data_IF_067996025165
#
_entry.id   IF_067996025165
#
_cell.length_a   1.000
_cell.length_b   1.000
_cell.length_c   1.000
_cell.angle_alpha   90.00
_cell.angle_beta   90.00
_cell.angle_gamma   90.00
#
_symmetry.space_group_name_H-M   'P 1'
#
loop_
_entity.id
_entity.type
_entity.pdbx_description
1 polymer ?
#
# COMPACT_ATOMS: atom_id res chain seq x y z
N UNK A 1 -26.68 11.04 3.24
CA UNK A 1 -25.19 10.93 2.53
C UNK A 1 -24.40 11.89 2.54
N UNK A 2 -23.27 12.32 2.85
CA UNK A 2 -22.22 13.45 2.79
C UNK A 2 -21.74 13.95 1.69
N UNK A 3 -21.29 14.88 1.59
CA UNK A 3 -20.45 15.32 0.45
C UNK A 3 -19.11 15.98 0.60
N UNK A 4 -17.89 15.17 0.20
CA UNK A 4 -16.71 15.44 0.53
C UNK A 4 -15.83 16.42 -0.74
N UNK A 5 -15.25 17.31 -0.62
CA UNK A 5 -14.32 17.77 -1.31
C UNK A 5 -13.24 17.53 -1.31
N UNK A 6 -12.43 16.75 -2.59
CA UNK A 6 -10.95 16.73 -2.46
C UNK A 6 -10.46 17.37 -3.44
N UNK A 7 -9.03 17.79 -3.19
CA UNK A 7 -8.18 18.78 -4.27
C UNK A 7 -7.46 17.27 -4.70
N UNK A 8 -6.98 17.94 -6.25
CA UNK A 8 -6.27 16.65 -6.87
C UNK A 8 -5.56 17.43 -7.93
N UNK A 9 -4.84 17.07 -8.62
CA UNK A 9 -3.56 17.73 -9.87
C UNK A 9 -4.82 17.44 -10.68
N UNK A 10 -4.39 18.70 -11.86
CA UNK A 10 -5.83 18.42 -12.93
C UNK A 10 -5.03 17.15 -14.07
N UNK A 11 -4.22 17.01 -14.29
CA UNK A 11 -3.92 15.59 -14.76
C UNK A 11 -4.35 14.22 -14.32
N UNK A 12 -4.54 14.08 -13.23
CA UNK A 12 -5.11 12.77 -12.49
C UNK A 12 -6.66 13.15 -12.33
N UNK A 13 -7.40 14.45 -12.69
CA UNK A 13 -9.05 14.32 -12.87
C UNK A 13 -9.04 14.13 -14.27
N UNK A 14 -8.67 14.53 -14.88
CA UNK A 14 -8.75 14.05 -16.56
C UNK A 14 -8.86 12.73 -17.05
N UNK A 15 -7.54 11.83 -16.22
CA UNK A 15 -7.44 10.41 -16.04
C UNK A 15 -8.70 9.87 -15.96
N UNK A 16 -9.49 10.10 -14.55
CA UNK A 16 -10.64 9.98 -13.95
C UNK A 16 -11.42 10.06 -14.97
N UNK A 17 -11.66 11.00 -15.75
CA UNK A 17 -13.10 11.18 -16.42
C UNK A 17 -12.88 10.55 -17.55
N UNK A 18 -11.52 10.41 -18.42
CA UNK A 18 -11.46 9.62 -19.25
C UNK A 18 -11.58 7.85 -19.01
N UNK A 19 -11.55 7.53 -17.83
CA UNK A 19 -11.67 6.35 -17.25
C UNK A 19 -13.34 5.57 -17.46
N UNK A 20 -13.97 7.04 -16.34
CA UNK A 20 -15.19 7.10 -16.23
C UNK A 20 -15.96 6.61 -17.46
N UNK A 21 -15.47 7.27 -19.02
CA UNK A 21 -16.44 7.56 -20.10
C UNK A 21 -16.25 5.98 -20.50
N UNK A 22 -14.74 5.47 -20.91
CA UNK A 22 -14.96 4.64 -21.07
C UNK A 22 -15.06 3.37 -20.89
N UNK A 23 -15.51 3.52 -19.30
CA UNK A 23 -15.49 2.08 -18.29
C UNK A 23 -17.17 2.33 -18.03
N UNK A 24 -17.85 3.48 -18.90
CA UNK A 24 -19.87 3.14 -18.43
C UNK A 24 -19.95 3.74 -17.04
N UNK A 25 -18.97 4.48 -15.78
CA UNK A 25 -19.79 4.95 -15.18
C UNK A 25 -20.58 5.79 -15.28
N UNK A 26 -21.38 6.33 -14.36
CA UNK A 26 -22.04 7.51 -14.41
C UNK A 26 -21.39 8.72 -13.63
N UNK A 27 -20.38 8.69 -13.57
CA UNK A 27 -19.37 9.99 -12.88
C UNK A 27 -18.09 9.94 -12.31
N UNK A 28 -17.86 10.92 -11.85
CA UNK A 28 -16.97 11.21 -10.57
C UNK A 28 -16.64 10.52 -9.40
N UNK A 29 -18.15 10.52 -8.68
CA UNK A 29 -18.72 10.25 -7.74
C UNK A 29 -18.81 8.95 -7.34
N UNK A 30 -19.31 8.12 -9.02
CA UNK A 30 -19.19 6.47 -8.34
C UNK A 30 -18.17 5.64 -8.86
N UNK A 31 -17.39 6.07 -9.25
CA UNK A 31 -15.97 5.46 -9.72
C UNK A 31 -14.99 6.42 -7.78
N UNK A 32 -15.20 7.32 -7.78
CA UNK A 32 -14.10 7.37 -6.36
C UNK A 32 -14.67 6.49 -5.49
N UNK A 33 -16.05 6.25 -4.64
CA UNK A 33 -17.00 5.51 -4.04
C UNK A 33 -16.43 4.16 -4.50
N UNK A 34 -16.19 3.49 -5.12
CA UNK A 34 -15.92 2.20 -5.88
C UNK A 34 -14.55 1.94 -5.28
N UNK A 35 -13.39 3.46 -5.93
CA UNK A 35 -12.10 3.36 -5.61
C UNK A 35 -12.07 2.71 -3.94
N UNK A 36 -12.66 3.70 -3.21
CA UNK A 36 -12.63 3.77 -1.96
C UNK A 36 -12.72 2.70 -1.29
N UNK A 37 -14.37 1.81 -1.77
CA UNK A 37 -14.41 0.35 -1.32
C UNK A 37 -13.40 -0.22 -1.43
N UNK A 38 -12.83 -0.67 -2.40
CA UNK A 38 -11.82 -1.06 -3.14
C UNK A 38 -11.05 -1.17 -2.11
N UNK A 39 -10.01 -0.37 -2.16
CA UNK A 39 -8.96 0.20 -1.66
C UNK A 39 -9.42 -0.25 0.08
N UNK A 40 -9.75 0.29 0.98
CA UNK A 40 -10.25 0.01 2.09
C UNK A 40 -10.98 -1.27 2.45
N UNK A 41 -11.18 -2.32 1.63
CA UNK A 41 -12.00 -3.62 1.69
C UNK A 41 -10.28 -4.49 1.91
N UNK A 42 -9.12 -4.04 0.97
CA UNK A 42 -8.11 -4.80 1.04
C UNK A 42 -7.54 -5.29 2.41
N UNK A 43 -8.08 -4.42 3.57
CA UNK A 43 -7.15 -4.10 4.98
C UNK A 43 -8.28 -4.48 5.64
N UNK A 44 -10.12 -4.45 5.68
CA UNK A 44 -11.30 -4.79 6.26
C UNK A 44 -11.96 -5.86 6.00
N UNK A 45 -11.35 -6.73 4.95
CA UNK A 45 -12.26 -7.72 4.49
C UNK A 45 -12.28 -8.82 5.73
N UNK A 46 -13.20 -8.80 6.38
CA UNK A 46 -13.15 -10.02 7.33
C UNK A 46 -13.18 -11.16 7.35
N UNK A 47 -12.98 -11.87 5.99
CA UNK A 47 -11.88 -12.84 5.74
C UNK A 47 -10.64 -13.09 6.01
N UNK A 48 -10.35 -12.31 5.89
CA UNK A 48 -8.93 -12.00 6.34
C UNK A 48 -8.79 -11.70 7.42
N UNK A 49 -9.11 -11.66 8.74
CA UNK A 49 -9.56 -11.65 10.13
C UNK A 49 -8.92 -12.57 10.47
N UNK A 50 -8.20 -13.06 11.58
CA UNK A 50 -7.54 -14.27 12.16
C UNK A 50 -7.21 -15.34 11.43
N UNK A 51 -6.69 -14.92 10.00
CA UNK A 51 -6.25 -15.87 9.36
C UNK A 51 -4.34 -15.35 9.11
N UNK A 52 -3.80 -16.52 9.01
CA UNK A 52 -2.04 -16.05 8.84
C UNK A 52 -2.13 -15.75 7.30
N UNK A 53 -1.25 -14.72 7.20
CA UNK A 53 -1.53 -13.67 6.34
C UNK A 53 0.21 -13.50 5.62
N UNK A 54 0.31 -13.96 4.65
CA UNK A 54 1.68 -13.12 3.90
C UNK A 54 1.07 -11.78 3.16
N UNK A 55 2.07 -10.99 3.63
CA UNK A 55 2.16 -9.23 3.07
C UNK A 55 3.33 -9.25 2.28
N UNK A 56 3.62 -8.49 1.06
CA UNK A 56 4.87 -8.13 0.16
C UNK A 56 4.17 -6.10 0.32
N UNK A 57 5.36 -6.00 1.06
CA UNK A 57 5.30 -4.60 0.67
C UNK A 57 6.63 -3.86 -0.03
N UNK A 58 6.54 -3.17 -0.88
CA UNK A 58 7.28 -2.18 -1.55
C UNK A 58 7.68 -0.78 -1.34
N UNK A 59 8.67 -0.15 -0.72
CA UNK A 59 9.02 1.07 -0.91
C UNK A 59 9.75 2.11 -1.82
N UNK A 60 9.45 2.69 -2.70
CA UNK A 60 10.79 3.46 -3.69
C UNK A 60 11.16 4.66 -2.88
N UNK A 61 12.09 5.20 -2.95
CA UNK A 61 12.46 6.25 -2.55
C UNK A 61 14.20 6.74 -3.17
N UNK A 62 14.14 7.82 -2.98
CA UNK A 62 15.40 8.74 -3.53
C UNK A 62 16.50 8.18 -2.63
N UNK A 63 17.63 7.55 -3.26
CA UNK A 63 18.74 6.85 -3.14
C UNK A 63 19.43 7.88 -1.66
N UNK A 64 19.77 9.08 -1.82
CA UNK A 64 20.14 10.23 -1.39
C UNK A 64 19.50 10.24 0.17
N UNK A 65 17.90 10.18 -0.07
CA UNK A 65 17.37 9.84 1.00
C UNK A 65 17.40 8.79 2.03
N UNK A 66 18.84 8.96 2.91
CA UNK A 66 19.10 8.31 4.13
C UNK A 66 18.36 8.22 5.06
N UNK A 67 17.22 9.14 5.43
CA UNK A 67 16.23 8.91 6.50
C UNK A 67 15.33 7.75 6.37
N UNK A 68 14.94 7.53 4.85
CA UNK A 68 14.15 6.33 4.65
C UNK A 68 14.56 5.04 4.83
N UNK A 69 15.83 4.86 4.41
CA UNK A 69 16.36 3.63 4.44
C UNK A 69 16.97 3.34 5.69
N UNK A 70 17.13 4.75 6.84
CA UNK A 70 17.47 4.18 8.62
C UNK A 70 16.43 4.08 9.04
N UNK A 71 14.81 4.41 8.26
CA UNK A 71 13.59 4.62 8.87
C UNK A 71 13.24 2.96 8.72
N UNK A 72 13.63 2.42 7.75
CA UNK A 72 13.17 1.00 6.95
C UNK A 72 13.95 -0.05 8.23
N UNK A 73 15.01 0.37 8.21
CA UNK A 73 15.66 -0.61 8.43
C UNK A 73 15.85 -1.02 10.45
N UNK A 74 14.97 0.47 11.21
CA UNK A 74 14.50 0.28 12.25
C UNK A 74 13.07 -0.36 12.58
N UNK A 75 11.85 -0.34 11.74
CA UNK A 75 10.64 -1.01 11.23
C UNK A 75 11.08 -2.09 11.35
N UNK A 76 11.89 -2.82 10.46
CA UNK A 76 12.85 -4.16 10.41
C UNK A 76 12.65 -5.04 12.03
N UNK A 77 13.29 -3.86 12.11
CA UNK A 77 13.91 -4.58 13.82
C UNK A 77 12.66 -4.34 14.98
N UNK A 78 11.59 -2.88 14.52
CA UNK A 78 10.83 -2.90 15.69
C UNK A 78 9.30 -4.19 15.14
N UNK A 79 9.55 -5.07 14.22
CA UNK A 79 8.43 -5.65 13.87
C UNK A 79 9.51 -7.26 13.34
N UNK A 80 10.03 -7.41 14.13
CA UNK A 80 11.19 -8.33 13.53
C UNK A 80 10.01 -9.76 13.99
N UNK A 81 9.10 -9.54 14.29
CA UNK A 81 7.89 -11.38 14.61
C UNK A 81 7.00 -11.18 13.38
N UNK A 82 6.90 -10.16 12.69
CA UNK A 82 6.32 -10.14 10.87
C UNK A 82 7.19 -10.28 10.23
N UNK A 83 8.54 -9.99 10.07
CA UNK A 83 9.19 -9.44 9.09
C UNK A 83 9.95 -10.72 8.46
N UNK A 84 9.38 -11.60 7.61
CA UNK A 84 10.32 -12.77 7.33
C UNK A 84 11.40 -12.79 6.16
N UNK A 85 11.66 -11.25 5.68
CA UNK A 85 12.56 -11.50 4.63
C UNK A 85 12.35 -9.96 4.24
N UNK A 86 13.65 -9.25 4.01
CA UNK A 86 13.92 -8.07 2.91
C UNK A 86 14.58 -7.89 2.14
N UNK A 87 14.48 -7.25 0.96
CA UNK A 87 15.66 -7.31 0.13
C UNK A 87 15.79 -5.78 -0.27
N UNK A 88 16.87 -4.87 -0.69
CA UNK A 88 17.35 -4.00 -0.95
C UNK A 88 17.96 -3.51 -2.77
N UNK A 89 17.39 -2.93 -3.24
CA UNK A 89 17.43 -2.68 -4.79
C UNK A 89 17.69 -1.23 -5.12
N UNK A 90 18.69 -0.92 -5.79
CA UNK A 90 18.72 0.46 -6.74
C UNK A 90 18.03 -0.11 -8.08
N UNK A 91 17.50 1.17 -8.19
CA UNK A 91 16.23 0.99 -9.11
C UNK A 91 16.21 1.94 -10.23
N UNK A 92 16.73 1.83 -11.58
CA UNK A 92 17.25 3.17 -12.16
C UNK A 92 18.16 3.99 -11.50
N UNK A 93 18.17 5.11 -12.43
CA UNK A 93 19.53 5.93 -12.41
C UNK A 93 19.45 6.49 -10.26
N UNK A 94 18.28 6.89 -10.35
CA UNK A 94 17.88 7.61 -8.75
C UNK A 94 17.32 6.97 -7.44
N UNK A 95 16.96 5.73 -7.71
CA UNK A 95 15.72 5.19 -6.75
C UNK A 95 16.47 4.18 -6.21
N UNK A 96 16.23 3.85 -4.70
CA UNK A 96 16.06 2.55 -4.27
C UNK A 96 14.93 1.79 -3.84
N UNK A 97 14.81 0.71 -4.03
CA UNK A 97 13.62 -0.19 -3.54
C UNK A 97 13.39 -1.06 -2.10
N UNK A 98 12.88 -1.01 -1.44
CA UNK A 98 13.06 -1.99 -0.08
C UNK A 98 11.77 -2.49 -0.32
N UNK A 99 11.55 -4.00 -0.38
CA UNK A 99 11.18 -4.76 -0.23
C UNK A 99 10.82 -5.76 0.87
N UNK A 100 9.55 -5.97 1.60
CA UNK A 100 9.54 -6.94 2.89
C UNK A 100 8.99 -7.90 2.46
N UNK A 101 9.38 -9.19 2.95
CA UNK A 101 8.19 -10.14 2.81
C UNK A 101 7.38 -10.23 4.26
N UNK A 102 6.16 -10.04 4.97
CA UNK A 102 5.68 -10.44 5.89
C UNK A 102 5.08 -11.61 6.42
N UNK A 103 4.91 -12.25 7.43
CA UNK A 103 4.46 -13.34 7.79
C UNK A 103 3.28 -12.60 9.39
N UNK A 104 1.72 -12.70 9.15
CA UNK A 104 1.03 -12.60 10.29
C UNK A 104 -0.31 -12.15 10.14
N UNK A 105 -1.07 -11.36 11.11
CA UNK A 105 -2.24 -11.49 10.83
C UNK A 105 -2.48 -9.84 10.45
N UNK A 106 -3.35 -9.95 9.53
CA UNK A 106 -3.98 -8.28 9.40
C UNK A 106 -4.10 -6.94 9.99
N UNK A 107 -4.16 -6.96 11.44
CA UNK A 107 -3.91 -6.09 12.42
C UNK A 107 -2.23 -6.02 12.19
N UNK A 108 -1.14 -6.79 12.49
CA UNK A 108 -0.07 -6.32 12.40
C UNK A 108 0.74 -5.68 11.31
N UNK A 109 0.08 -6.46 10.08
CA UNK A 109 0.44 -5.99 8.88
C UNK A 109 0.03 -4.84 8.45
N UNK A 110 -0.97 -4.14 8.46
CA UNK A 110 -1.73 -3.10 8.81
C UNK A 110 -1.05 -2.01 9.68
N UNK A 111 -0.47 -2.46 10.55
CA UNK A 111 0.38 -1.64 11.26
C UNK A 111 1.54 -1.22 10.51
N UNK A 112 2.47 -1.92 10.25
CA UNK A 112 3.70 -1.99 9.67
C UNK A 112 3.43 -1.20 8.36
N UNK A 113 2.47 -1.24 7.47
CA UNK A 113 2.07 -0.39 6.46
C UNK A 113 1.91 1.27 6.62
N UNK A 114 0.97 1.04 7.66
CA UNK A 114 0.87 2.17 7.77
C UNK A 114 2.28 3.25 8.74
N UNK A 115 2.99 2.53 9.37
CA UNK A 115 4.10 3.33 9.87
C UNK A 115 4.72 3.74 8.64
N UNK A 116 5.07 2.63 7.61
CA UNK A 116 6.17 2.90 6.49
C UNK A 116 5.44 4.71 5.71
N UNK A 117 4.08 3.89 5.38
CA UNK A 117 3.22 5.52 4.68
C UNK A 117 3.34 6.70 5.36
N UNK A 118 3.74 6.87 6.79
CA UNK A 118 3.59 7.82 7.46
C UNK A 118 5.60 8.12 7.65
N UNK A 119 6.32 7.28 6.91
CA UNK A 119 7.54 8.40 6.22
C UNK A 119 7.62 9.16 5.05
N UNK A 120 8.41 10.13 6.21
CA UNK A 120 8.33 11.43 4.64
C UNK A 120 9.28 10.78 3.53
N UNK A 121 9.32 11.59 2.54
CA UNK A 121 10.02 11.41 1.45
C UNK A 121 10.20 9.79 1.23
N UNK A 122 8.86 9.11 0.88
CA UNK A 122 8.93 7.84 0.15
C UNK A 122 8.28 8.36 -0.73
N UNK A 123 8.76 7.93 -2.18
CA UNK A 123 7.87 7.82 -3.49
C UNK A 123 6.80 7.43 -3.68
N UNK A 124 6.70 5.70 -3.06
CA UNK A 124 5.64 4.95 -3.52
C UNK A 124 5.41 4.04 -2.34
N UNK A 125 4.39 3.80 -1.94
CA UNK A 125 4.30 2.20 -0.82
C UNK A 125 3.25 1.68 -1.41
N UNK A 126 3.06 0.23 -2.34
CA UNK A 126 2.45 -0.76 -2.36
C UNK A 126 2.59 -2.14 -1.87
N UNK A 127 1.89 -2.21 -1.19
CA UNK A 127 1.38 -3.96 -0.97
C UNK A 127 0.16 -4.53 -0.95
N UNK A 128 0.19 -6.31 -0.60
CA UNK A 128 -0.58 -6.92 -1.48
C UNK A 128 -0.32 -7.97 -0.03
N UNK A 129 -1.77 -8.72 0.37
CA UNK A 129 -2.11 -9.49 1.24
C UNK A 129 -2.50 -10.85 0.62
N UNK A 130 -2.09 -12.17 1.38
CA UNK A 130 -2.70 -12.68 0.32
C UNK A 130 -2.41 -14.62 1.79
N UNK A 131 -4.06 -15.39 2.02
CA UNK A 131 -3.69 -16.16 2.95
C UNK A 131 -2.79 -17.07 2.67
N UNK A 132 -1.64 -17.66 4.06
CA UNK A 132 -1.25 -18.61 3.47
C UNK A 132 -0.96 -20.12 3.91
N UNK A 133 -2.63 -20.23 4.16
CA UNK A 133 -3.25 -21.52 4.77
C UNK A 133 -3.91 -22.41 3.75
N UNK A 134 -4.50 -23.15 3.91
CA UNK A 134 -4.89 -23.93 2.94
C UNK A 134 -5.78 -23.58 2.21
N UNK A 135 -6.86 -22.79 2.67
CA UNK A 135 -7.80 -22.15 1.97
C UNK A 135 -7.93 -20.96 1.24
N UNK A 136 -7.51 -21.15 -0.17
CA UNK A 136 -7.80 -19.54 -0.49
C UNK A 136 -8.85 -19.31 -0.50
N UNK A 137 -8.81 -17.60 -0.89
CA UNK A 137 -10.10 -16.89 -0.80
C UNK A 137 -11.17 -16.99 -2.22
#
# INVERSE_FOLDING_TARGET
MGVVSVSMPDELIDRIDGFTEEHGYTGRSELLREAARNLLGEFEDKRLEDRELMGIVTVVFDYETTNVEERMMQLRHEHEGIVASNFHSHVGDHNCMELFILEGRLADISTFVGKIRATKDTKTVDYSVTPIDADPL
#
